data_IF_997131702711
#
_entry.id   IF_997131702711
#
_cell.length_a   1.000
_cell.length_b   1.000
_cell.length_c   1.000
_cell.angle_alpha   90.00
_cell.angle_beta   90.00
_cell.angle_gamma   90.00
#
_symmetry.space_group_name_H-M   'P 1'
#
loop_
_entity.id
_entity.type
_entity.pdbx_description
1 polymer ?
#
# COMPACT_ATOMS: atom_id res chain seq x y z
N UNK A 1 -10.41 24.57 22.36
CA UNK A 1 -9.96 22.88 22.05
C UNK A 1 -9.93 22.71 20.43
N UNK A 2 -8.66 22.31 20.11
CA UNK A 2 -8.67 21.50 18.40
C UNK A 2 -10.07 20.42 18.10
N UNK A 3 -10.89 20.79 17.36
CA UNK A 3 -11.88 19.63 17.17
C UNK A 3 -10.23 18.65 17.10
N UNK A 4 -9.92 17.26 17.61
CA UNK A 4 -9.64 16.48 17.21
C UNK A 4 -10.37 15.25 16.06
N UNK A 5 -9.32 15.61 14.71
CA UNK A 5 -9.96 15.48 13.71
C UNK A 5 -10.38 13.42 13.44
N UNK A 6 -11.75 13.63 13.94
CA UNK A 6 -12.77 12.55 13.93
C UNK A 6 -13.12 11.78 12.23
N UNK A 7 -12.25 12.77 11.40
CA UNK A 7 -12.68 12.17 10.40
C UNK A 7 -11.44 12.15 8.82
N UNK A 8 -10.56 11.51 9.67
CA UNK A 8 -8.83 11.20 9.15
C UNK A 8 -8.81 10.62 7.66
N UNK A 9 -9.88 9.36 7.68
CA UNK A 9 -9.91 8.52 6.36
C UNK A 9 -11.67 8.11 6.48
N UNK A 10 -11.32 7.99 4.84
CA UNK A 10 -13.19 7.27 4.47
C UNK A 10 -13.00 6.00 5.39
N UNK A 11 -14.37 5.03 5.69
CA UNK A 11 -14.76 3.85 5.19
C UNK A 11 -13.79 2.72 4.30
N UNK A 12 -13.48 3.41 2.98
CA UNK A 12 -13.20 2.67 1.94
C UNK A 12 -11.45 2.65 2.24
N UNK A 13 -10.99 3.83 2.36
CA UNK A 13 -9.57 3.82 2.83
C UNK A 13 -8.97 2.94 3.98
N UNK A 14 -9.94 3.37 4.97
CA UNK A 14 -10.00 2.03 6.13
C UNK A 14 -9.97 0.47 6.12
N UNK A 15 -10.87 0.39 4.96
CA UNK A 15 -11.08 -1.50 4.62
C UNK A 15 -9.85 -1.80 3.50
N UNK A 16 -9.56 -0.55 2.74
CA UNK A 16 -8.22 -0.36 2.10
C UNK A 16 -7.08 -1.20 2.63
N UNK A 17 -6.83 -0.07 3.69
CA UNK A 17 -5.52 -0.19 3.80
C UNK A 17 -5.44 -1.85 5.00
N UNK A 18 -6.48 -1.99 5.74
CA UNK A 18 -6.89 -3.23 6.80
C UNK A 18 -6.18 -4.33 5.29
N UNK A 19 -6.94 -4.59 4.07
CA UNK A 19 -6.80 -5.48 3.58
C UNK A 19 -5.25 -5.77 2.51
N UNK A 20 -4.53 -4.80 3.08
CA UNK A 20 -3.14 -4.52 2.69
C UNK A 20 -2.50 -4.95 3.69
N UNK A 21 -2.71 -4.79 5.17
CA UNK A 21 -1.83 -4.99 5.73
C UNK A 21 -2.41 -6.70 6.42
N UNK A 22 -3.46 -6.98 5.77
CA UNK A 22 -3.55 -8.23 5.94
C UNK A 22 -2.78 -9.34 4.86
N UNK A 23 -3.02 -9.01 3.53
CA UNK A 23 -1.99 -9.28 2.67
C UNK A 23 -0.66 -9.35 2.56
N UNK A 24 -0.45 -8.41 3.29
CA UNK A 24 1.17 -8.38 3.33
C UNK A 24 1.48 -9.01 4.28
N UNK A 25 0.71 -9.54 5.50
CA UNK A 25 1.29 -10.09 6.61
C UNK A 25 1.59 -9.08 7.79
N UNK A 26 1.12 -7.75 7.46
CA UNK A 26 1.78 -6.91 8.15
C UNK A 26 0.76 -5.80 8.64
N UNK A 27 0.25 -6.41 9.60
CA UNK A 27 -0.49 -5.42 10.80
C UNK A 27 -0.06 -4.20 11.26
N UNK A 28 0.87 -4.19 11.50
CA UNK A 28 2.24 -3.05 12.43
C UNK A 28 2.27 -1.99 11.86
N UNK A 29 1.77 -2.34 10.52
CA UNK A 29 2.18 -0.89 9.99
C UNK A 29 0.74 -0.72 9.10
N UNK A 30 -0.11 -0.77 9.62
CA UNK A 30 -1.59 -0.16 9.45
C UNK A 30 -1.27 1.21 9.05
N UNK A 31 -1.05 2.01 10.35
CA UNK A 31 -0.67 3.67 10.00
C UNK A 31 0.00 3.80 8.50
N UNK A 32 0.66 3.30 8.06
CA UNK A 32 1.44 3.36 6.54
C UNK A 32 0.42 3.08 5.73
N UNK A 33 0.06 1.89 5.66
CA UNK A 33 -1.23 2.16 4.36
C UNK A 33 -2.52 2.62 4.57
N UNK A 34 -2.97 3.13 6.16
CA UNK A 34 -3.85 3.88 5.96
C UNK A 34 -3.05 5.68 5.09
N UNK A 35 -2.21 5.82 5.50
CA UNK A 35 -1.31 6.85 4.87
C UNK A 35 -1.77 7.31 3.30
N UNK A 36 -0.79 5.46 3.16
CA UNK A 36 -0.97 5.18 1.28
C UNK A 36 -2.05 5.25 0.70
N UNK A 37 -3.18 4.78 1.64
CA UNK A 37 -4.45 4.67 0.83
C UNK A 37 -5.12 6.04 0.42
N UNK A 38 -4.77 7.00 1.74
CA UNK A 38 -5.24 8.20 1.20
C UNK A 38 -4.53 9.05 -0.19
N UNK A 39 -2.79 8.79 0.21
CA UNK A 39 -2.04 9.70 -0.86
C UNK A 39 -2.30 9.26 -2.32
N UNK A 40 -2.61 8.06 -2.70
CA UNK A 40 -2.67 7.08 -3.80
C UNK A 40 -4.26 6.44 -3.86
N UNK A 41 -4.36 6.11 -5.63
CA UNK A 41 -5.35 5.69 -5.72
C UNK A 41 -5.13 4.23 -5.47
N UNK A 42 -6.72 3.27 -5.45
CA UNK A 42 -6.67 2.66 -5.09
C UNK A 42 -6.03 1.42 -6.19
N UNK A 43 -6.45 1.63 -7.18
CA UNK A 43 -6.11 0.81 -8.90
C UNK A 43 -4.45 0.52 -8.42
N UNK A 44 -3.65 1.87 -8.21
CA UNK A 44 -2.47 1.39 -7.90
C UNK A 44 -1.87 0.55 -6.87
N UNK A 45 -2.43 1.09 -5.21
CA UNK A 45 -1.78 0.45 -4.57
C UNK A 45 -2.34 -1.06 -4.49
N UNK A 46 -3.82 -1.74 -5.44
CA UNK A 46 -4.07 -2.96 -5.87
C UNK A 46 -3.30 -3.45 -6.52
N UNK A 47 -3.01 -2.88 -7.76
CA UNK A 47 -1.75 -3.42 -8.71
C UNK A 47 -0.25 -4.06 -8.19
N UNK A 48 0.13 -2.83 -7.29
CA UNK A 48 1.25 -3.30 -6.85
C UNK A 48 1.08 -4.46 -5.23
N UNK A 49 -0.38 -4.54 -4.90
CA UNK A 49 -0.15 -5.68 -4.23
C UNK A 49 -0.13 -7.16 -4.76
N UNK A 50 -1.11 -7.15 -6.35
CA UNK A 50 -1.05 -8.15 -7.06
C UNK A 50 0.07 -8.81 -7.53
N UNK A 51 1.29 -7.33 -8.12
CA UNK A 51 2.73 -7.50 -8.33
C UNK A 51 3.67 -8.48 -7.28
N UNK A 52 3.33 -7.75 -6.00
CA UNK A 52 4.21 -8.31 -5.06
C UNK A 52 3.97 -9.51 -4.38
N UNK A 53 2.79 -9.94 -4.57
CA UNK A 53 2.21 -11.25 -4.44
C UNK A 53 2.39 -12.40 -5.37
N UNK A 54 2.22 -12.04 -6.74
CA UNK A 54 2.70 -12.66 -7.29
C UNK A 54 4.24 -13.69 -7.22
N UNK A 55 5.36 -12.62 -6.69
CA UNK A 55 6.45 -13.06 -6.50
C UNK A 55 7.05 -13.83 -5.70
N UNK A 56 7.54 -15.31 -6.09
CA UNK A 56 7.75 -16.13 -5.81
C UNK A 56 8.55 -15.82 -4.25
N UNK A 57 8.25 -16.63 -3.12
CA UNK A 57 8.72 -15.97 -1.77
C UNK A 57 10.65 -16.57 -1.71
N UNK A 58 11.16 -17.29 -2.49
CA UNK A 58 12.74 -17.71 -2.54
C UNK A 58 13.35 -16.59 -3.69
N UNK A 59 12.93 -15.87 -4.25
CA UNK A 59 12.92 -14.73 -4.79
C UNK A 59 12.82 -13.10 -4.18
N UNK A 60 11.98 -13.11 -2.83
CA UNK A 60 12.20 -12.24 -2.08
C UNK A 60 13.26 -11.95 -1.00
N UNK A 61 14.17 -10.89 -1.22
CA UNK A 61 15.38 -11.37 -0.24
C UNK A 61 14.59 -10.38 0.93
N UNK A 62 13.37 -9.67 0.78
CA UNK A 62 13.16 -9.11 1.64
C UNK A 62 11.38 -9.59 2.21
N UNK A 63 10.81 -9.12 3.75
CA UNK A 63 9.17 -9.15 3.36
C UNK A 63 8.58 -8.70 2.03
N UNK A 64 7.79 -9.71 1.41
CA UNK A 64 6.47 -8.86 0.86
C UNK A 64 6.22 -7.33 1.41
N UNK A 65 5.86 -7.16 2.48
CA UNK A 65 4.90 -5.75 3.09
C UNK A 65 6.31 -4.81 2.17
N UNK A 66 7.72 -5.01 2.64
CA UNK A 66 9.05 -4.26 2.41
C UNK A 66 9.07 -3.91 1.22
N UNK A 67 8.72 -4.53 -0.36
CA UNK A 67 8.60 -4.65 -1.24
C UNK A 67 7.76 -3.91 -1.58
N UNK A 68 6.60 -4.15 -1.26
CA UNK A 68 5.30 -2.97 -1.48
C UNK A 68 5.75 -1.54 -1.23
N UNK A 69 6.16 -1.38 -0.10
CA UNK A 69 6.55 -0.15 0.59
C UNK A 69 7.98 0.68 -0.05
N UNK A 70 8.19 -0.53 -0.61
CA UNK A 70 9.70 0.19 -1.58
C UNK A 70 9.30 0.50 -3.06
N UNK A 71 8.12 -0.14 -3.34
CA UNK A 71 7.43 0.00 -4.63
C UNK A 71 6.76 1.26 -4.71
N UNK A 72 5.77 1.41 -3.49
CA UNK A 72 4.71 2.67 -3.59
C UNK A 72 5.68 4.13 -2.92
N UNK A 73 6.73 4.05 -2.21
CA UNK A 73 7.41 4.78 -1.94
C UNK A 73 8.42 5.36 -3.14
N UNK A 74 8.98 4.42 -3.73
CA UNK A 74 10.43 4.54 -5.17
C UNK A 74 9.31 4.82 -6.08
N UNK A 75 8.11 4.81 -6.68
CA UNK A 75 7.68 5.27 -7.78
C UNK A 75 7.32 6.41 -7.73
N UNK A 76 8.19 7.42 -7.82
CA UNK A 76 7.62 8.89 -8.03
C UNK A 76 6.42 8.97 -9.22
N UNK A 77 5.07 8.78 -7.91
CA UNK A 77 3.89 8.93 -8.91
C UNK A 77 3.53 9.60 -10.56
N UNK A 78 4.63 8.89 -11.55
CA UNK A 78 4.30 9.32 -12.74
C UNK A 78 3.01 8.31 -13.42
N UNK A 79 1.99 9.01 -13.84
CA UNK A 79 0.59 8.53 -14.16
C UNK A 79 0.59 7.71 -15.35
N UNK A 80 1.85 8.29 -16.09
CA UNK A 80 2.36 7.90 -17.91
C UNK A 80 3.20 6.83 -18.05
N UNK A 81 4.13 6.26 -16.93
CA UNK A 81 4.79 5.71 -17.07
C UNK A 81 4.94 4.33 -16.15
N UNK A 82 3.62 3.47 -17.32
CA UNK A 82 3.21 1.97 -16.78
C UNK A 82 3.87 1.00 -18.01
N UNK A 83 5.21 0.53 -17.95
CA UNK A 83 5.83 -0.34 -18.76
C UNK A 83 6.01 -0.90 -17.86
N UNK A 84 5.98 -2.25 -16.87
CA UNK A 84 6.67 -3.25 -16.57
C UNK A 84 6.82 -4.44 -17.55
N UNK A 85 7.74 -3.71 -18.14
CA UNK A 85 8.95 -4.83 -19.12
C UNK A 85 10.02 -4.80 -18.07
#
# INVERSE_FOLDING_TARGET
MNPIRSNIYTPNEITLAQSLAESLDDQKSLAFYLSCAKKYPREYLLSTLAHVMTLPDHSVRTTRARLFTNIVTRSVFNTNDRTWD
#
